data_IF_014354166730
#
_entry.id   IF_014354166730
#
_cell.length_a   1.000
_cell.length_b   1.000
_cell.length_c   1.000
_cell.angle_alpha   90.00
_cell.angle_beta   90.00
_cell.angle_gamma   90.00
#
_symmetry.space_group_name_H-M   'P 1'
#
loop_
_entity.id
_entity.type
_entity.pdbx_description
1 polymer ?
#
# COMPACT_ATOMS: atom_id res chain seq x y z
N UNK A 1 5.25 -9.07 -15.81
CA UNK A 1 6.50 -8.57 -15.84
C UNK A 1 6.88 -8.85 -14.23
N UNK A 2 8.37 -9.76 -14.42
CA UNK A 2 8.96 -9.79 -12.88
C UNK A 2 9.38 -8.53 -12.16
N UNK A 3 9.28 -7.35 -12.16
CA UNK A 3 9.58 -6.01 -11.54
C UNK A 3 7.96 -5.70 -10.85
N UNK A 4 6.95 -6.15 -11.07
CA UNK A 4 5.42 -5.72 -10.57
C UNK A 4 5.66 -6.59 -9.16
N UNK A 5 6.01 -8.06 -9.64
CA UNK A 5 6.07 -8.72 -8.35
C UNK A 5 7.52 -8.70 -7.03
N UNK A 6 8.74 -7.64 -8.12
CA UNK A 6 9.64 -7.84 -6.81
C UNK A 6 8.76 -6.68 -5.97
N UNK A 7 8.38 -5.29 -6.70
CA UNK A 7 7.76 -4.42 -5.34
C UNK A 7 6.37 -4.53 -4.68
N UNK A 8 6.02 -5.71 -5.00
CA UNK A 8 4.50 -6.26 -4.17
C UNK A 8 5.29 -6.59 -3.44
N UNK A 9 6.32 -7.79 -3.59
CA UNK A 9 6.24 -8.67 -2.16
C UNK A 9 7.86 -7.59 -1.79
N UNK A 10 8.51 -6.49 -1.96
CA UNK A 10 8.88 -5.78 -1.00
C UNK A 10 9.03 -5.21 0.42
N UNK A 11 9.36 -5.23 0.99
CA UNK A 11 8.38 -5.07 2.66
C UNK A 11 8.61 -3.81 2.50
N UNK A 12 7.05 -3.26 3.71
CA UNK A 12 6.68 -1.84 3.19
C UNK A 12 7.63 -1.02 3.27
N UNK A 13 8.57 -0.96 4.58
CA UNK A 13 9.30 -0.34 4.72
C UNK A 13 10.67 0.18 3.94
N UNK A 14 11.02 -0.53 3.05
CA UNK A 14 11.61 -0.42 1.95
C UNK A 14 10.77 0.34 0.45
N UNK A 15 9.85 0.67 0.95
CA UNK A 15 9.39 1.21 -0.33
C UNK A 15 9.07 2.86 0.12
N UNK A 16 9.02 3.41 -1.05
CA UNK A 16 8.94 5.10 -0.89
C UNK A 16 7.73 5.69 -0.38
N UNK A 17 7.64 5.29 0.63
CA UNK A 17 6.06 5.88 1.80
C UNK A 17 6.83 6.27 2.78
N UNK A 18 5.78 7.15 3.09
CA UNK A 18 6.23 8.30 4.44
C UNK A 18 5.85 7.53 5.33
N UNK A 19 6.99 7.90 6.62
CA UNK A 19 7.52 6.98 7.90
C UNK A 19 6.19 6.74 9.17
N UNK A 20 5.03 7.81 8.14
CA UNK A 20 3.86 7.48 8.84
C UNK A 20 2.91 6.60 8.46
N UNK A 21 2.96 6.48 6.92
CA UNK A 21 2.51 5.26 6.67
C UNK A 21 2.57 3.70 6.47
N UNK A 22 4.63 3.85 6.40
CA UNK A 22 5.47 2.66 7.17
C UNK A 22 5.01 2.29 8.78
N UNK A 23 4.83 3.21 9.44
CA UNK A 23 4.67 2.48 10.97
C UNK A 23 3.52 2.28 11.11
N UNK A 24 2.68 2.73 10.29
CA UNK A 24 0.92 2.65 10.99
C UNK A 24 0.77 1.27 9.88
N UNK A 25 1.34 0.84 8.47
CA UNK A 25 1.23 -0.19 7.90
C UNK A 25 1.52 -1.55 8.93
N UNK A 26 2.61 -1.18 9.57
CA UNK A 26 3.08 -2.37 9.89
C UNK A 26 2.53 -2.45 11.71
N UNK A 27 2.27 -1.47 11.65
CA UNK A 27 0.61 -1.57 12.71
C UNK A 27 0.17 -2.38 12.98
N UNK A 28 -0.39 -2.05 11.51
CA UNK A 28 -1.83 -2.94 11.23
C UNK A 28 -1.89 -4.31 10.60
N UNK A 29 -0.66 -4.69 10.65
CA UNK A 29 -0.07 -5.93 10.18
C UNK A 29 0.63 -6.56 9.13
N UNK A 30 0.07 -5.22 8.07
CA UNK A 30 0.77 -5.21 6.39
C UNK A 30 2.04 -4.94 6.51
N UNK A 31 2.55 -6.25 5.92
CA UNK A 31 4.17 -6.30 5.76
C UNK A 31 4.59 -5.52 4.39
N UNK A 32 3.62 -5.92 3.20
CA UNK A 32 4.25 -5.80 1.86
C UNK A 32 2.97 -5.10 1.27
N UNK A 33 3.12 -4.27 0.02
CA UNK A 33 1.41 -4.33 -0.83
C UNK A 33 0.56 -5.28 -1.34
N UNK A 34 1.45 -6.67 -1.12
CA UNK A 34 0.25 -7.86 -1.45
C UNK A 34 -0.86 -7.51 0.07
N UNK A 35 -0.67 -7.54 0.68
CA UNK A 35 -1.24 -7.64 2.33
C UNK A 35 -1.92 -6.33 1.98
N UNK A 36 -1.85 -5.63 1.13
CA UNK A 36 -2.74 -4.52 1.28
C UNK A 36 -3.75 -4.92 0.03
N UNK A 37 -3.20 -5.02 -0.51
CA UNK A 37 -3.91 -5.89 -2.10
C UNK A 37 -5.23 -6.78 -1.46
N UNK A 38 -4.99 -6.99 -0.19
CA UNK A 38 -5.83 -8.48 -0.06
C UNK A 38 -7.28 -7.42 0.31
N UNK A 39 -7.42 -6.19 0.60
CA UNK A 39 -8.48 -5.28 0.45
C UNK A 39 -8.70 -3.70 -0.52
N UNK A 40 -9.87 -3.81 -0.39
CA UNK A 40 -9.94 -2.54 -1.49
C UNK A 40 -9.23 -1.16 -0.97
N UNK A 41 -9.27 -0.40 -1.92
CA UNK A 41 -8.87 1.14 -1.26
C UNK A 41 -9.63 1.26 -0.24
N UNK A 42 -11.34 1.61 -0.51
CA UNK A 42 -12.31 2.18 0.95
C UNK A 42 -12.04 1.30 1.87
N UNK A 43 -11.91 -0.07 1.88
CA UNK A 43 -11.66 -1.08 3.06
C UNK A 43 -10.27 -0.42 3.93
N UNK A 44 -9.50 -0.02 3.51
CA UNK A 44 -8.43 0.41 4.29
C UNK A 44 -8.12 1.68 5.19
N UNK A 45 -9.46 2.39 4.80
CA UNK A 45 -10.22 3.47 5.90
C UNK A 45 -11.12 3.01 6.99
N UNK A 46 -11.44 1.46 6.84
CA UNK A 46 -11.83 1.20 7.83
C UNK A 46 -11.05 0.88 8.98
N UNK A 47 -9.84 0.91 9.10
CA UNK A 47 -8.75 0.10 9.74
C UNK A 47 -8.45 1.34 11.01
N UNK A 48 -8.21 1.75 11.52
CA UNK A 48 -8.03 2.94 12.73
C UNK A 48 -7.21 3.57 12.69
N UNK A 49 -7.11 4.30 12.26
CA UNK A 49 -5.57 5.58 11.93
C UNK A 49 -5.16 5.24 10.56
N UNK A 50 -6.10 4.75 9.79
CA UNK A 50 -5.31 4.65 7.96
C UNK A 50 -6.53 5.83 7.44
N UNK A 51 -5.50 6.76 7.31
CA UNK A 51 -6.56 7.57 7.11
C UNK A 51 -6.54 8.13 5.49
N UNK A 52 -7.98 8.89 5.13
CA UNK A 52 -7.33 9.42 3.67
C UNK A 52 -6.11 9.54 2.67
N UNK A 53 -5.53 10.53 3.66
CA UNK A 53 -4.23 10.98 3.26
C UNK A 53 -3.09 9.92 2.79
N UNK A 54 -3.10 8.53 3.83
CA UNK A 54 -2.51 7.39 3.91
C UNK A 54 -3.04 6.73 2.58
N UNK A 55 -4.61 6.68 2.42
CA UNK A 55 -4.94 5.97 1.25
C UNK A 55 -4.52 6.48 -0.09
N UNK A 56 -4.76 8.06 -0.36
CA UNK A 56 -3.95 8.76 -1.37
C UNK A 56 -2.80 8.64 -1.51
N UNK A 57 -2.07 8.24 -0.70
CA UNK A 57 -0.42 8.13 -0.80
C UNK A 57 -0.40 6.64 -1.03
N UNK A 58 -1.18 5.99 -0.53
CA UNK A 58 -1.26 4.57 -0.91
C UNK A 58 -1.05 4.63 -2.73
N UNK A 59 -2.36 5.43 -3.01
CA UNK A 59 -2.90 5.38 -4.48
C UNK A 59 -1.95 5.83 -5.38
N UNK A 60 -1.27 6.86 -4.78
CA UNK A 60 -0.30 7.69 -5.74
C UNK A 60 1.24 6.93 -6.30
N UNK A 61 1.08 5.95 -4.79
CA UNK A 61 2.22 4.73 -4.74
C UNK A 61 1.98 3.49 -6.03
N UNK A 62 0.98 3.45 -6.40
CA UNK A 62 0.57 2.28 -6.96
C UNK A 62 0.69 2.91 -8.22
N UNK A 63 0.41 4.12 -8.74
CA UNK A 63 0.13 4.71 -9.95
C UNK A 63 1.55 4.92 -10.57
N UNK A 64 2.72 5.54 -9.67
CA UNK A 64 3.47 5.62 -10.13
C UNK A 64 4.65 4.44 -10.37
N UNK A 65 4.55 3.63 -9.96
CA UNK A 65 4.60 2.50 -10.14
C UNK A 65 4.26 1.64 -11.04
N UNK A 66 3.11 2.20 -11.88
CA UNK A 66 2.15 1.43 -12.98
C UNK A 66 1.71 -0.20 -12.49
N UNK A 67 1.30 0.05 -11.40
CA UNK A 67 0.46 -1.06 -10.40
C UNK A 67 -1.25 -0.70 -10.05
N UNK A 68 -1.55 0.61 -10.63
CA UNK A 68 -2.81 1.17 -10.40
C UNK A 68 -3.79 -0.04 -10.48
N UNK A 69 -3.72 -0.76 -11.98
CA UNK A 69 -4.42 -1.72 -12.23
C UNK A 69 -5.15 -2.72 -11.54
N UNK A 70 -4.49 -2.93 -9.77
CA UNK A 70 -4.64 -3.88 -8.83
C UNK A 70 -4.96 -3.62 -8.07
N UNK A 71 -5.61 -2.09 -7.80
CA UNK A 71 -6.17 -1.61 -6.89
C UNK A 71 -7.55 -1.05 -7.60
N UNK A 72 -7.46 -1.04 -8.99
CA UNK A 72 -8.93 -0.10 -9.12
C UNK A 72 -9.48 -1.01 -10.76
N UNK A 73 -9.69 -2.70 -10.34
CA UNK A 73 -10.33 -3.34 -11.27
C UNK A 73 -11.92 -3.05 -11.30
#
# INVERSE_FOLDING_TARGET
MPYAEIILNTPITGLEFSEEFKRKAMQLGFHSLTGLLEHQPSELLKFPGFGYRMLTEYISFMEKEKLGKYIMP
#
